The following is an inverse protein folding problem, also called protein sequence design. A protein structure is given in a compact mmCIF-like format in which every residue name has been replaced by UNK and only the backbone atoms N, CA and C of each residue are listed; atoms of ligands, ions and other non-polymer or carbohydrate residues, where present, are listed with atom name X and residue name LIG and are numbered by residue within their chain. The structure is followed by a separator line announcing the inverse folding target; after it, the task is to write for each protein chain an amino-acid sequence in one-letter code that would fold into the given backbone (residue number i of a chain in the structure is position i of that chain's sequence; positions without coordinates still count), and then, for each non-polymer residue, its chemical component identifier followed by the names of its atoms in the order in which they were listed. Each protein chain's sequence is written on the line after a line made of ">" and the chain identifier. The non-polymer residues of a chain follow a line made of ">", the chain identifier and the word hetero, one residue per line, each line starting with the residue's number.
data_IF_082469452452
#
_entry.id   IF_082469452452
#
_cell.length_a   1.000
_cell.length_b   1.000
_cell.length_c   1.000
_cell.angle_alpha   90.00
_cell.angle_beta   90.00
_cell.angle_gamma   90.00
#
_symmetry.space_group_name_H-M   'P 1'
#
loop_
_entity.id
_entity.type
_entity.pdbx_description
1 polymer ?
#
# COMPACT_ATOMS: atom_id res chain seq x y z
N UNK A 1 -14.10 3.22 11.02
CA UNK A 1 -13.70 3.45 9.36
C UNK A 1 -14.22 4.20 8.59
N UNK A 2 -13.05 5.24 8.21
CA UNK A 2 -13.49 6.39 7.09
C UNK A 2 -13.27 5.60 5.08
N UNK A 3 -12.65 5.19 5.55
CA UNK A 3 -11.97 4.24 3.98
C UNK A 3 -12.12 3.21 4.04
N UNK A 4 -12.18 2.18 3.07
CA UNK A 4 -11.93 0.46 2.49
C UNK A 4 -12.31 0.87 1.01
N UNK A 5 -11.16 -0.26 0.98
CA UNK A 5 -10.69 -0.91 -0.51
C UNK A 5 -10.17 -2.26 -0.45
N UNK A 6 -10.30 -3.25 -1.31
CA UNK A 6 -9.54 -4.45 -1.73
C UNK A 6 -8.86 -4.05 -2.87
N UNK A 7 -7.61 -4.71 -2.31
CA UNK A 7 -6.13 -4.58 -3.30
C UNK A 7 -6.26 -5.61 -4.21
N UNK A 8 -6.28 -5.30 -5.86
CA UNK A 8 -6.54 -6.34 -6.48
C UNK A 8 -5.32 -5.62 -7.83
N UNK A 9 -6.07 -5.77 -9.01
CA UNK A 9 -5.37 -5.04 -10.22
C UNK A 9 -4.34 -3.86 -10.33
N UNK A 10 -4.59 -3.35 -9.41
CA UNK A 10 -3.64 -1.97 -9.21
C UNK A 10 -2.76 -2.09 -8.63
N UNK A 11 -2.56 -2.68 -7.86
CA UNK A 11 -1.29 -3.14 -6.74
C UNK A 11 -2.05 -2.64 -5.49
N UNK A 12 -1.05 -2.58 -4.33
CA UNK A 12 -1.18 -1.58 -3.16
C UNK A 12 -1.44 -0.59 -3.32
N UNK A 13 -0.45 0.23 -4.05
CA UNK A 13 -0.13 1.80 -4.32
C UNK A 13 -0.66 2.27 -5.32
N UNK A 14 -1.42 1.81 -6.37
CA UNK A 14 -2.73 2.05 -7.28
C UNK A 14 -3.85 2.34 -5.96
N UNK A 15 -4.49 1.36 -5.59
CA UNK A 15 -5.47 1.20 -4.95
C UNK A 15 -5.61 2.49 -3.71
N UNK A 16 -4.48 2.72 -3.18
CA UNK A 16 -4.12 3.46 -2.05
C UNK A 16 -4.04 4.85 -2.58
N UNK A 17 -3.49 4.96 -3.56
CA UNK A 17 -3.62 6.48 -4.68
C UNK A 17 -5.05 6.60 -5.01
N UNK A 18 -6.02 5.80 -5.12
CA UNK A 18 -7.63 5.87 -5.44
C UNK A 18 -7.91 6.06 -4.11
N UNK A 19 -7.62 5.60 -3.06
CA UNK A 19 -8.20 5.93 -1.57
C UNK A 19 -8.18 7.57 -1.49
N UNK A 20 -6.54 8.05 -1.35
CA UNK A 20 -6.22 9.17 -1.17
C UNK A 20 -6.28 10.02 -2.22
N UNK A 21 -6.86 9.68 -3.30
CA UNK A 21 -7.10 11.14 -4.25
C UNK A 21 -8.74 11.45 -4.20
N UNK A 22 -9.56 10.14 -4.02
CA UNK A 22 -11.08 10.64 -3.14
C UNK A 22 -11.22 10.88 -2.20
N UNK A 23 -10.22 11.03 -1.30
CA UNK A 23 -10.21 12.02 -0.17
C UNK A 23 -9.71 13.21 -0.13
N UNK A 24 -9.20 13.46 -1.14
CA UNK A 24 -8.67 14.73 -1.27
C UNK A 24 -7.21 14.67 -0.30
N UNK A 25 -6.59 13.58 0.30
CA UNK A 25 -5.55 13.28 1.39
C UNK A 25 -4.32 12.90 0.84
N UNK A 26 -3.05 13.22 1.38
CA UNK A 26 -1.80 12.30 1.31
C UNK A 26 -1.54 11.05 1.96
N UNK A 27 -0.69 10.16 1.52
CA UNK A 27 -0.83 8.42 2.46
C UNK A 27 0.97 8.83 2.87
N UNK A 28 1.34 8.52 4.04
CA UNK A 28 2.57 8.40 4.15
C UNK A 28 2.44 6.57 4.75
N UNK A 29 3.32 5.37 3.87
CA UNK A 29 2.87 4.04 3.98
C UNK A 29 4.79 3.50 4.38
N UNK A 30 4.28 1.93 5.06
CA UNK A 30 5.73 1.61 5.49
C UNK A 30 6.37 0.76 4.34
N UNK A 31 6.88 1.07 3.64
CA UNK A 31 7.58 0.25 2.28
C UNK A 31 7.61 -1.22 3.51
N UNK A 32 7.67 -1.62 4.00
CA UNK A 32 7.93 -2.67 4.91
C UNK A 32 7.10 -3.58 5.49
N UNK A 33 5.94 -2.84 5.63
CA UNK A 33 4.99 -3.47 6.05
C UNK A 33 4.00 -4.41 5.74
N UNK A 34 4.37 -4.30 4.11
CA UNK A 34 2.48 -5.11 3.28
C UNK A 34 3.52 -6.48 3.97
N UNK A 35 2.37 -7.86 4.08
CA UNK A 35 2.64 -8.93 4.37
C UNK A 35 3.28 -9.82 2.82
N UNK A 36 3.14 -8.85 1.68
CA UNK A 36 3.64 -9.40 0.00
C UNK A 36 5.20 -9.16 0.06
N UNK A 37 6.13 -8.75 1.11
CA UNK A 37 7.34 -8.85 0.49
C UNK A 37 8.53 -10.27 1.51
N UNK A 38 7.88 -11.22 1.09
CA UNK A 38 8.09 -12.18 1.90
C UNK A 38 9.83 -12.24 0.89
N UNK A 39 10.90 -12.68 1.71
CA UNK A 39 11.85 -12.76 0.74
C UNK A 39 11.98 -13.37 -0.45
N UNK A 40 11.57 -14.83 -0.78
CA UNK A 40 11.26 -15.30 -1.56
C UNK A 40 10.81 -14.38 -2.95
N UNK A 41 9.69 -13.60 -2.71
CA UNK A 41 9.06 -12.88 -3.53
C UNK A 41 9.98 -11.68 -3.84
N UNK A 42 11.00 -11.21 -3.14
CA UNK A 42 11.72 -10.14 -3.33
C UNK A 42 12.54 -10.17 -4.02
N UNK A 43 13.41 -11.69 -3.81
CA UNK A 43 14.58 -12.58 -5.01
C UNK A 43 13.96 -12.00 -6.23
N UNK A 44 12.67 -12.85 -6.54
CA UNK A 44 12.34 -12.79 -7.96
C UNK A 44 12.26 -11.58 -8.56
N UNK A 45 11.60 -10.77 -7.46
CA UNK A 45 11.81 -8.78 -8.40
C UNK A 45 12.96 -8.61 -8.85
N UNK A 46 14.18 -8.84 -7.95
CA UNK A 46 15.66 -8.69 -8.06
C UNK A 46 15.95 -9.09 -9.34
N UNK A 47 15.61 -10.60 -10.11
CA UNK A 47 15.82 -10.91 -10.94
C UNK A 47 15.34 -10.36 -12.22
N UNK A 48 14.21 -9.74 -11.97
CA UNK A 48 13.32 -8.80 -13.14
C UNK A 48 11.98 -9.85 -13.30
N UNK A 49 11.84 -10.81 -12.52
CA UNK A 49 10.51 -11.28 -12.87
C UNK A 49 9.27 -11.02 -12.27
N UNK A 50 8.68 -10.06 -12.73
CA UNK A 50 7.85 -8.96 -12.31
C UNK A 50 6.25 -9.07 -13.25
N UNK A 51 5.02 -9.35 -13.27
CA UNK A 51 4.23 -9.46 -14.02
C UNK A 51 4.19 -8.13 -15.33
N UNK A 52 3.43 -8.26 -15.85
CA UNK A 52 3.15 -7.07 -17.12
C UNK A 52 2.44 -5.73 -16.25
N UNK A 53 1.95 -6.11 -15.63
CA UNK A 53 0.77 -5.44 -14.68
C UNK A 53 1.36 -4.19 -13.43
N UNK A 54 2.74 -4.76 -13.34
CA UNK A 54 3.38 -3.76 -12.45
C UNK A 54 3.76 -2.61 -13.35
N UNK A 55 4.25 -3.12 -14.64
CA UNK A 55 4.82 -1.90 -15.22
C UNK A 55 4.01 -0.65 -15.41
N UNK A 56 2.74 -1.39 -15.96
CA UNK A 56 1.43 0.08 -16.38
C UNK A 56 1.56 0.10 -14.86
N UNK A 57 0.69 -0.41 -14.06
CA UNK A 57 0.54 0.25 -12.44
C UNK A 57 1.45 1.03 -12.07
N UNK A 58 2.57 0.95 -11.98
CA UNK A 58 4.34 2.18 -12.02
C UNK A 58 4.09 3.19 -13.02
N UNK A 59 3.49 3.09 -13.92
CA UNK A 59 3.50 4.29 -14.98
C UNK A 59 2.59 5.24 -14.78
N UNK A 60 0.90 4.46 -14.06
CA UNK A 60 0.18 5.18 -13.90
C UNK A 60 0.21 6.24 -12.35
N UNK A 61 0.83 5.62 -11.88
CA UNK A 61 0.79 6.21 -10.25
C UNK A 61 2.43 6.27 -9.71
N UNK A 62 3.66 6.42 -10.15
CA UNK A 62 4.94 7.02 -10.11
C UNK A 62 5.09 8.58 -9.80
N UNK A 63 4.30 9.14 -10.41
CA UNK A 63 4.40 10.43 -10.66
C UNK A 63 4.14 10.62 -9.41
N UNK A 64 2.77 10.55 -8.32
CA UNK A 64 2.86 10.56 -7.09
C UNK A 64 2.87 9.68 -6.37
N UNK A 65 3.98 9.01 -6.28
CA UNK A 65 4.95 8.38 -5.43
C UNK A 65 5.81 8.99 -5.02
N UNK A 66 6.47 9.49 -3.82
CA UNK A 66 7.75 9.83 -3.44
C UNK A 66 8.34 8.66 -2.84
N UNK A 67 9.16 7.82 -3.15
CA UNK A 67 9.57 6.58 -3.23
C UNK A 67 10.85 6.51 -2.28
N UNK A 68 11.44 7.83 -1.26
CA UNK A 68 12.68 7.85 -0.67
C UNK A 68 13.62 7.24 -1.23
N UNK A 69 14.29 6.36 -0.39
CA UNK A 69 15.50 5.58 -0.30
C UNK A 69 15.17 4.22 -0.35
N UNK A 70 13.55 3.77 -0.73
CA UNK A 70 13.06 2.07 -0.57
C UNK A 70 13.55 1.85 -1.88
N UNK A 71 14.30 0.36 -1.78
CA UNK A 71 15.02 -0.37 -2.69
C UNK A 71 14.02 -0.69 -3.98
N UNK A 72 14.46 -0.68 -4.99
CA UNK A 72 13.54 -0.88 -6.44
C UNK A 72 12.84 -1.91 -6.11
N UNK A 73 13.16 -3.10 -6.11
CA UNK A 73 12.24 -4.48 -5.29
C UNK A 73 10.84 -4.26 -4.74
N UNK A 74 11.46 -3.71 -3.76
CA UNK A 74 10.58 -3.40 -2.80
C UNK A 74 9.49 -2.97 -3.29
N UNK A 75 9.82 -1.80 -3.94
CA UNK A 75 9.00 -0.64 -4.85
C UNK A 75 7.94 -1.19 -6.10
N UNK A 76 8.84 -2.27 -6.53
CA UNK A 76 8.11 -2.80 -7.52
C UNK A 76 7.09 -3.78 -7.46
N UNK A 77 7.33 -4.21 -6.32
CA UNK A 77 6.46 -5.46 -5.53
C UNK A 77 5.28 -4.53 -4.79
N UNK A 78 5.10 -3.55 -4.73
CA UNK A 78 4.34 -2.13 -4.32
C UNK A 78 2.91 -2.21 -5.15
N UNK A 79 4.08 -2.13 -6.65
CA UNK A 79 2.67 -1.95 -7.90
C UNK A 79 2.57 -3.10 -8.22
N UNK A 80 2.69 -4.28 -7.71
CA UNK A 80 2.29 -5.58 -8.53
C UNK A 80 1.01 -5.84 -8.29
N UNK A 81 0.28 -6.12 -9.31
CA UNK A 81 -0.99 -6.74 -9.29
C UNK A 81 -1.15 -7.74 -8.40
N UNK A 82 -2.66 -7.61 -7.57
CA UNK A 82 -3.00 -8.34 -6.13
C UNK A 82 -4.26 -9.58 -6.77
N UNK A 83 -4.12 -10.68 -6.59
CA UNK A 83 -5.30 -12.04 -6.77
C UNK A 83 -5.53 -12.06 -5.66
N UNK A 84 -5.69 -11.39 -4.29
CA UNK A 84 -5.61 -11.95 -3.27
C UNK A 84 -5.08 -11.15 -2.00
N UNK A 85 -5.03 -9.82 -2.33
CA UNK A 85 -4.21 -8.60 -1.97
C UNK A 85 -4.96 -8.62 -0.57
N UNK A 86 -6.41 -8.87 0.09
CA UNK A 86 -7.01 -8.20 1.08
C UNK A 86 -7.26 -7.15 0.52
N UNK A 87 -7.86 -6.12 2.25
CA UNK A 87 -8.49 -5.04 2.29
C UNK A 87 -7.61 -4.14 3.21
N UNK A 88 -7.28 -2.48 2.38
CA UNK A 88 -6.73 -1.39 2.73
C UNK A 88 -7.95 -1.09 3.67
N UNK A 89 -7.91 -1.14 4.77
CA UNK A 89 -8.61 0.04 5.60
C UNK A 89 -7.83 1.47 6.08
N UNK A 90 -9.21 2.58 5.97
CA UNK A 90 -8.58 3.74 6.62
C UNK A 90 -9.11 3.82 8.31
N UNK A 91 -9.12 4.09 9.14
CA UNK A 91 -9.57 4.21 10.56
C UNK A 91 -9.40 5.18 10.83
N UNK A 92 -9.99 5.98 11.89
CA UNK A 92 -9.33 6.90 12.90
C UNK A 92 -8.04 6.63 13.50
N UNK A 93 -7.03 7.26 13.88
CA UNK A 93 -6.11 6.57 14.76
C UNK A 93 -5.90 6.30 16.25
N UNK A 94 -7.09 6.82 16.87
CA UNK A 94 -7.48 6.72 17.99
C UNK A 94 -8.11 4.64 18.44
N UNK A 95 -8.64 4.11 16.77
CA UNK A 95 -9.65 2.72 16.94
C UNK A 95 -8.39 2.44 16.39
N UNK A 96 -7.19 2.56 15.89
CA UNK A 96 -6.21 1.62 15.23
C UNK A 96 -5.80 0.44 15.54
N UNK A 97 -5.66 0.60 17.02
CA UNK A 97 -4.73 -0.25 17.65
C UNK A 97 -5.74 -1.55 18.05
N UNK A 98 -6.87 -0.69 18.34
CA UNK A 98 -8.08 -1.73 19.03
C UNK A 98 -8.52 -2.38 17.60
N UNK A 99 -8.75 -1.93 16.67
CA UNK A 99 -9.18 -2.93 15.53
C UNK A 99 -8.15 -4.17 14.96
N UNK A 100 -6.75 -3.51 15.27
CA UNK A 100 -5.79 -4.64 14.81
C UNK A 100 -5.39 -5.49 16.17
N UNK A 101 -6.16 -5.12 17.23
CA UNK A 101 -5.79 -6.55 17.73
C UNK A 101 -6.89 -7.58 18.37
N UNK A 102 -8.73 -6.84 17.59
CA UNK A 102 -9.39 -7.52 17.27
C UNK A 102 -9.25 -8.54 16.24
N UNK A 103 -8.64 -8.35 15.29
CA UNK A 103 -8.91 -8.79 13.71
C UNK A 103 -7.64 -9.70 13.60
N UNK A 104 -6.36 -10.02 14.76
CA UNK A 104 -5.48 -10.77 14.98
C UNK A 104 -6.06 -12.05 15.94
N UNK A 105 -7.04 -11.64 17.20
CA UNK A 105 -7.52 -12.06 18.17
C UNK A 105 -8.25 -13.33 17.61
N UNK A 106 -9.21 -12.82 16.53
CA UNK A 106 -9.91 -13.64 15.33
C UNK A 106 -9.17 -15.05 14.55
N UNK A 107 -7.93 -14.60 14.26
CA UNK A 107 -7.10 -15.64 13.86
C UNK A 107 -7.23 -15.75 12.21
N UNK A 108 -8.33 -15.34 11.46
CA UNK A 108 -8.62 -15.55 9.88
C UNK A 108 -7.88 -14.32 9.24
N UNK A 109 -7.13 -13.32 9.60
CA UNK A 109 -6.24 -12.57 9.24
C UNK A 109 -4.94 -12.42 9.64
N UNK A 110 -4.02 -13.11 9.95
CA UNK A 110 -3.01 -13.10 11.20
C UNK A 110 -1.79 -12.13 10.61
N UNK A 111 -2.01 -11.78 9.09
CA UNK A 111 -1.09 -10.72 9.31
C UNK A 111 -1.75 -9.04 8.89
N UNK A 112 -2.64 -9.16 9.59
CA UNK A 112 -3.25 -8.23 9.72
C UNK A 112 -2.44 -6.98 10.38
N UNK A 113 -1.72 -6.04 9.86
CA UNK A 113 -1.00 -5.01 10.17
C UNK A 113 -1.36 -3.21 10.13
N UNK A 114 -0.93 -2.38 10.92
CA UNK A 114 -0.71 -1.04 10.37
C UNK A 114 0.02 -0.74 9.38
N UNK A 115 0.12 -0.31 8.21
CA UNK A 115 0.94 -0.17 7.00
C UNK A 115 1.11 1.15 6.45
N UNK A 116 0.47 2.25 7.06
CA UNK A 116 0.85 3.95 7.27
C UNK A 116 -0.06 4.36 7.95
N UNK A 117 0.48 5.89 7.23
CA UNK A 117 -1.28 6.49 8.07
C UNK A 117 -1.22 8.11 6.91
N UNK A 118 -2.77 8.62 7.44
CA UNK A 118 -3.08 9.51 6.64
C UNK A 118 -3.15 11.12 6.90
N UNK A 119 -2.12 11.36 6.03
CA UNK A 119 -1.80 12.77 6.33
C UNK A 119 -2.81 13.74 5.79
N UNK A 120 -2.12 15.19 5.97
CA UNK A 120 -2.95 15.82 5.08
C UNK A 120 -2.67 16.08 3.50
N UNK A 121 -3.77 16.95 3.17
CA UNK A 121 -3.67 17.21 1.45
C UNK A 121 -2.62 17.97 1.49
N UNK A 122 -1.99 17.79 0.10
CA UNK A 122 -0.57 18.35 -0.22
C UNK A 122 -0.86 19.96 -0.87
N UNK A 123 -0.42 20.71 0.19
CA UNK A 123 -1.06 22.09 -0.58
C UNK A 123 -0.33 22.11 -2.12
N UNK A 124 -1.19 22.08 -3.45
CA UNK A 124 -0.50 22.35 -4.35
C UNK A 124 -0.28 21.54 -5.47
N UNK A 125 -0.63 20.33 -5.27
CA UNK A 125 -0.57 18.85 -6.15
C UNK A 125 -1.41 18.05 -6.18
N UNK A 126 -2.41 17.46 -5.38
CA UNK A 126 -3.62 16.65 -5.17
C UNK A 126 -2.77 15.64 -4.22
N UNK A 127 -3.69 14.45 -4.21
CA UNK A 127 -2.93 13.48 -3.16
C UNK A 127 -1.93 12.85 -3.61
N UNK A 128 -0.79 12.58 -2.51
CA UNK A 128 0.73 11.71 -2.90
C UNK A 128 0.40 10.25 -1.87
N UNK A 129 1.54 9.71 -2.64
CA UNK A 129 2.10 8.71 -1.35
C UNK A 129 3.28 8.88 -1.20
N UNK A 130 3.80 9.18 -0.14
CA UNK A 130 5.42 9.06 0.93
C UNK A 130 5.56 7.10 1.27
N UNK A 131 6.74 6.71 0.74
CA UNK A 131 7.00 5.40 1.09
C UNK A 131 8.07 5.65 2.11
N UNK A 132 7.99 5.08 3.47
CA UNK A 132 9.04 5.09 4.82
C UNK A 132 9.63 3.86 4.37
#
# INVERSE_FOLDING_TARGET
>A
MHAATDVTGFGLLGHALEMAQGANVSLELDAAAPALLSPRVRELARLGILPAGMYRNRHFAQARVDAGDVPRDVQDLLFCPETSGGLLISVAAADADALLADLLADGRVPDARVVGRVGEAGAAGGARIALR
#
